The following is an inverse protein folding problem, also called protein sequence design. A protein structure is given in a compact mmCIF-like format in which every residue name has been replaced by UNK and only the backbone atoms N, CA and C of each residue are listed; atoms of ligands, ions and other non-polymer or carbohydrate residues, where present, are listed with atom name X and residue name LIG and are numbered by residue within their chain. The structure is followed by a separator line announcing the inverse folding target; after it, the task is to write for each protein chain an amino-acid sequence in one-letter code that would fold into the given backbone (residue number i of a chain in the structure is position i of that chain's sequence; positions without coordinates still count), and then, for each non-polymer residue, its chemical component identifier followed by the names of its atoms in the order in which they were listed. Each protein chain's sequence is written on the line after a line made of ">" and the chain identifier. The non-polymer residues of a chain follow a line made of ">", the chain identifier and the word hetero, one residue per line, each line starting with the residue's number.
data_IF_742554555053
#
_entry.id   IF_742554555053
#
_cell.length_a   1.000
_cell.length_b   1.000
_cell.length_c   1.000
_cell.angle_alpha   90.00
_cell.angle_beta   90.00
_cell.angle_gamma   90.00
#
_symmetry.space_group_name_H-M   'P 1'
#
loop_
_entity.id
_entity.type
_entity.pdbx_description
1 polymer ?
#
# COMPACT_ATOMS: atom_id res chain seq x y z
N UNK A 1 21.76 14.14 7.62
CA UNK A 1 22.43 14.57 9.02
C UNK A 1 22.46 14.20 9.84
N UNK A 2 23.72 13.80 10.68
CA UNK A 2 23.95 13.30 11.77
C UNK A 2 22.59 12.84 12.66
N UNK A 3 22.50 14.42 13.16
CA UNK A 3 21.27 14.17 14.32
C UNK A 3 19.91 13.65 14.26
N UNK A 4 19.55 13.52 13.06
CA UNK A 4 18.09 13.04 12.57
C UNK A 4 18.58 11.61 12.84
N UNK A 5 19.82 11.20 12.30
CA UNK A 5 20.08 9.79 12.50
C UNK A 5 20.42 9.32 14.19
N UNK A 6 20.77 9.96 14.80
CA UNK A 6 20.66 9.83 16.54
C UNK A 6 19.46 9.94 16.86
N UNK A 7 18.74 10.73 16.54
CA UNK A 7 17.32 10.92 17.09
C UNK A 7 16.31 9.77 17.15
N UNK A 8 16.51 9.19 15.90
CA UNK A 8 15.89 8.20 15.17
C UNK A 8 15.96 6.70 16.31
N UNK A 9 17.71 6.95 16.19
CA UNK A 9 18.03 5.77 17.46
C UNK A 9 17.83 5.95 19.28
N UNK A 10 17.38 7.21 19.29
CA UNK A 10 17.05 7.24 20.71
C UNK A 10 16.00 6.86 20.72
N UNK A 11 14.51 6.51 20.13
CA UNK A 11 13.60 6.22 20.48
C UNK A 11 13.23 4.51 20.00
N UNK A 12 14.49 3.72 20.32
CA UNK A 12 14.22 2.65 20.24
C UNK A 12 14.35 2.25 21.84
N UNK A 13 13.46 2.69 22.49
CA UNK A 13 12.74 2.07 24.14
C UNK A 13 11.49 1.58 23.42
N UNK A 14 11.05 0.65 22.63
CA UNK A 14 9.98 -0.01 22.35
C UNK A 14 9.63 -0.99 23.82
N UNK A 15 8.89 -1.39 24.56
CA UNK A 15 8.66 -2.15 25.08
C UNK A 15 9.04 -3.54 25.03
N UNK A 16 9.73 -4.49 25.47
CA UNK A 16 10.39 -5.87 24.59
C UNK A 16 9.29 -6.61 24.00
N UNK A 17 7.89 -6.19 24.52
CA UNK A 17 6.49 -6.94 24.39
C UNK A 17 6.30 -5.99 22.39
N UNK A 18 6.54 -5.00 22.75
CA UNK A 18 6.33 -4.00 21.04
C UNK A 18 7.10 -4.75 20.28
N UNK A 19 8.75 -4.86 20.26
CA UNK A 19 9.31 -5.60 19.71
C UNK A 19 9.53 -6.32 18.80
N UNK A 20 8.76 -7.66 19.77
CA UNK A 20 7.95 -8.57 19.99
C UNK A 20 7.26 -8.98 18.88
N UNK A 21 6.48 -8.08 19.25
CA UNK A 21 4.54 -8.26 18.38
C UNK A 21 5.15 -7.64 16.50
N UNK A 22 6.07 -6.33 16.45
CA UNK A 22 6.45 -6.09 15.56
C UNK A 22 7.23 -6.95 14.73
N UNK A 23 7.95 -8.27 15.11
CA UNK A 23 9.19 -8.44 14.49
C UNK A 23 8.53 -9.87 14.22
N UNK A 24 7.97 -10.68 14.99
CA UNK A 24 7.40 -11.85 15.08
C UNK A 24 5.77 -11.91 14.53
N UNK A 25 4.64 -10.96 14.35
CA UNK A 25 3.51 -10.56 14.32
C UNK A 25 3.35 -9.76 13.25
N UNK A 26 3.74 -8.55 13.41
CA UNK A 26 3.53 -7.43 12.30
C UNK A 26 4.20 -7.44 10.78
N UNK A 27 4.98 -7.83 10.80
CA UNK A 27 6.14 -8.37 9.47
C UNK A 27 5.65 -9.21 9.14
N UNK A 28 5.24 -10.47 9.19
CA UNK A 28 4.51 -11.37 8.77
C UNK A 28 3.28 -10.68 8.18
N UNK A 29 2.15 -10.53 8.77
CA UNK A 29 0.89 -9.66 8.52
C UNK A 29 0.98 -8.94 7.16
N UNK A 30 2.05 -7.49 7.52
CA UNK A 30 2.56 -6.68 6.52
C UNK A 30 2.60 -7.47 4.89
N UNK A 31 3.42 -8.33 5.10
CA UNK A 31 3.78 -9.47 3.85
C UNK A 31 2.23 -10.07 3.10
N UNK A 32 1.39 -10.56 3.82
CA UNK A 32 -0.02 -10.69 2.99
C UNK A 32 -0.91 -9.52 2.88
N UNK A 33 -0.99 -8.78 3.71
CA UNK A 33 -2.18 -7.38 3.50
C UNK A 33 -1.94 -6.47 3.07
N UNK A 34 -0.57 -5.78 3.06
CA UNK A 34 -0.20 -4.68 2.46
C UNK A 34 1.06 -4.92 1.26
N UNK A 35 0.43 -5.89 0.44
CA UNK A 35 1.04 -5.82 -0.64
C UNK A 35 0.72 -4.18 -1.79
N UNK A 36 1.73 -3.89 -2.40
CA UNK A 36 1.84 -2.74 -2.86
C UNK A 36 0.80 -2.98 -4.35
N UNK A 37 -0.20 -2.42 -5.35
CA UNK A 37 -0.75 -2.38 -6.06
C UNK A 37 -0.54 -0.94 -6.92
N UNK A 38 -0.08 -1.45 -7.89
CA UNK A 38 0.06 -0.50 -9.24
C UNK A 38 -0.94 0.01 -10.28
N UNK A 39 -2.15 -0.91 -10.20
CA UNK A 39 -3.14 -0.94 -11.27
C UNK A 39 -3.84 -0.20 -10.45
N UNK A 40 -5.24 0.21 -11.24
CA UNK A 40 -6.51 0.37 -11.22
C UNK A 40 -6.88 -0.42 -10.11
N UNK A 41 -7.95 -0.54 -9.42
CA UNK A 41 -8.65 -1.69 -8.86
C UNK A 41 -9.87 -2.25 -9.78
N UNK A 42 -9.80 -2.54 -10.45
CA UNK A 42 -10.64 -3.37 -11.60
C UNK A 42 -10.71 -4.82 -10.98
N UNK A 43 -11.65 -5.70 -11.38
CA UNK A 43 -11.09 -7.21 -11.39
C UNK A 43 -10.47 -7.87 -11.30
N UNK A 44 -8.91 -7.39 -11.92
CA UNK A 44 -7.83 -7.63 -11.67
C UNK A 44 -7.11 -6.89 -11.38
N UNK A 45 -5.64 -6.92 -10.63
CA UNK A 45 -5.18 -5.78 -10.06
C UNK A 45 -3.56 -6.31 -10.13
N UNK A 46 -2.67 -5.43 -10.64
CA UNK A 46 -1.22 -5.31 -10.39
C UNK A 46 -0.61 -5.49 -9.26
N UNK A 47 -0.12 -6.80 -8.55
CA UNK A 47 0.57 -6.52 -7.11
C UNK A 47 2.13 -6.20 -7.81
N UNK A 48 2.87 -5.39 -7.20
CA UNK A 48 4.47 -5.70 -7.16
C UNK A 48 5.24 -6.36 -6.08
N UNK A 49 6.08 -7.37 -6.71
CA UNK A 49 6.57 -8.45 -6.09
C UNK A 49 7.75 -7.59 -5.12
N UNK A 50 7.68 -8.02 -4.34
CA UNK A 50 8.92 -7.60 -3.46
C UNK A 50 9.33 -9.07 -2.57
N UNK A 51 11.09 -9.02 -2.30
CA UNK A 51 11.51 -10.02 -1.62
C UNK A 51 11.98 -9.10 -0.57
N UNK A 52 12.29 -10.05 0.48
CA UNK A 52 13.34 -9.58 1.90
C UNK A 52 14.73 -10.74 1.43
N UNK A 53 16.08 -9.57 2.08
CA UNK A 53 17.29 -9.96 1.84
C UNK A 53 17.52 -11.18 3.31
N UNK A 54 18.11 -12.21 3.36
CA UNK A 54 18.09 -13.04 4.69
C UNK A 54 17.48 -14.57 4.21
N UNK A 55 16.81 -15.14 2.96
CA UNK A 55 16.40 -16.01 2.97
C UNK A 55 15.26 -16.35 3.82
N UNK A 56 14.83 -17.68 3.97
CA UNK A 56 13.52 -17.97 4.87
C UNK A 56 13.88 -17.94 6.63
N UNK A 57 15.30 -17.85 6.94
CA UNK A 57 15.55 -17.63 8.21
C UNK A 57 16.15 -16.63 8.81
N UNK A 58 16.68 -15.37 8.52
CA UNK A 58 17.00 -14.42 8.40
C UNK A 58 15.81 -13.22 7.53
N UNK A 59 14.89 -13.71 6.83
CA UNK A 59 14.12 -13.09 6.21
C UNK A 59 13.26 -12.04 6.66
N UNK A 60 12.42 -12.21 7.59
CA UNK A 60 11.61 -11.76 8.48
C UNK A 60 12.03 -10.53 9.68
N UNK A 61 13.72 -10.70 9.85
CA UNK A 61 14.61 -9.57 10.39
C UNK A 61 14.47 -8.37 9.40
N UNK A 62 14.49 -8.53 7.74
CA UNK A 62 15.10 -7.48 7.08
C UNK A 62 13.71 -6.85 6.41
N UNK A 63 14.12 -5.55 5.88
CA UNK A 63 12.59 -4.90 4.90
C UNK A 63 12.99 -5.16 3.58
N UNK A 64 11.24 -4.91 3.10
CA UNK A 64 11.07 -5.25 1.83
C UNK A 64 11.57 -4.99 0.88
N UNK A 65 12.21 -4.99 -0.12
CA UNK A 65 12.91 -4.76 -1.26
C UNK A 65 11.87 -5.19 -2.36
N UNK A 66 11.91 -4.17 -3.43
CA UNK A 66 10.91 -4.35 -4.78
C UNK A 66 11.57 -4.71 -5.38
N UNK A 67 10.95 -6.00 -6.09
CA UNK A 67 12.17 -6.17 -7.07
C UNK A 67 11.88 -5.95 -8.39
N UNK A 68 11.09 -4.94 -8.52
CA UNK A 68 11.19 -4.02 -10.44
C UNK A 68 9.86 -4.77 -11.11
N UNK A 69 9.43 -6.34 -10.95
CA UNK A 69 8.19 -7.02 -11.67
C UNK A 69 6.71 -6.52 -11.08
N UNK A 70 5.88 -6.92 -11.33
CA UNK A 70 4.63 -7.16 -11.10
C UNK A 70 4.45 -7.99 -11.38
N UNK A 71 3.48 -8.79 -10.62
CA UNK A 71 2.48 -9.60 -11.03
C UNK A 71 0.65 -9.55 -11.28
N UNK A 72 -0.17 -9.25 -12.01
CA UNK A 72 -1.10 -9.70 -12.21
C UNK A 72 -2.46 -10.99 -11.88
N UNK A 73 -3.11 -10.44 -10.54
CA UNK A 73 -3.88 -11.21 -9.16
C UNK A 73 -5.22 -11.22 -9.35
N UNK A 74 -5.92 -11.72 -9.27
CA UNK A 74 -7.83 -11.25 -9.68
C UNK A 74 -7.86 -10.66 -8.07
N UNK A 75 -8.78 -9.50 -8.31
CA UNK A 75 -9.09 -8.65 -7.11
C UNK A 75 -9.68 -9.50 -6.38
N UNK A 76 -9.96 -9.90 -4.99
CA UNK A 76 -10.69 -10.37 -4.42
C UNK A 76 -11.14 -9.17 -3.62
N UNK A 77 -9.98 -8.69 -3.20
CA UNK A 77 -10.24 -7.36 -2.11
C UNK A 77 -11.52 -6.41 -2.42
N UNK A 78 -12.51 -6.08 -1.76
CA UNK A 78 -13.30 -5.21 -2.04
C UNK A 78 -12.84 -3.57 -2.18
N UNK A 79 -11.90 -3.46 -2.97
CA UNK A 79 -11.31 -2.49 -3.37
C UNK A 79 -12.02 -1.91 -4.47
N UNK A 80 -12.73 -2.78 -5.53
CA UNK A 80 -14.10 -2.41 -6.59
C UNK A 80 -15.35 -2.83 -5.90
N UNK A 81 -15.63 -2.08 -4.57
CA UNK A 81 -17.10 -2.56 -4.26
C UNK A 81 -18.14 -1.94 -4.63
N UNK A 82 -17.68 -0.72 -5.43
CA UNK A 82 -19.16 -0.12 -6.35
C UNK A 82 -19.22 -0.55 -7.66
N UNK A 83 -18.00 -1.48 -7.73
CA UNK A 83 -18.13 -1.47 -9.12
C UNK A 83 -17.34 -0.46 -10.35
N UNK A 84 -17.06 0.79 -9.80
CA UNK A 84 -16.43 2.17 -10.75
C UNK A 84 -14.95 2.04 -10.44
N UNK A 85 -14.23 1.19 -9.95
CA UNK A 85 -12.98 1.26 -9.59
C UNK A 85 -12.21 1.02 -10.60
N UNK A 86 -12.62 0.32 -11.79
CA UNK A 86 -11.85 -0.30 -13.53
C UNK A 86 -12.28 1.17 -14.13
N UNK A 87 -11.68 1.39 -14.95
CA UNK A 87 -11.64 1.66 -16.49
C UNK A 87 -12.82 1.83 -17.34
N UNK A 88 -14.25 2.28 -17.05
CA UNK A 88 -15.11 2.16 -17.90
C UNK A 88 -15.42 3.19 -18.95
N UNK A 89 -15.83 2.98 -20.48
CA UNK A 89 -15.42 3.40 -21.92
C UNK A 89 -16.97 4.84 -21.13
N UNK A 90 -18.08 4.55 -20.73
CA UNK A 90 -18.93 5.23 -20.04
C UNK A 90 -19.10 6.20 -19.45
N UNK A 91 -18.43 5.73 -17.71
CA UNK A 91 -18.17 6.34 -16.74
C UNK A 91 -17.33 7.01 -16.42
N UNK A 92 -16.03 6.25 -16.42
CA UNK A 92 -14.56 7.14 -16.35
C UNK A 92 -14.62 8.77 -17.08
N UNK A 93 -15.31 8.57 -18.64
CA UNK A 93 -15.00 9.84 -19.39
C UNK A 93 -16.13 11.08 -18.66
N UNK A 94 -17.34 10.34 -18.09
CA UNK A 94 -18.57 11.40 -17.46
C UNK A 94 -17.95 11.82 -15.87
N UNK A 95 -17.06 10.77 -15.11
CA UNK A 95 -16.99 10.90 -13.62
C UNK A 95 -16.15 12.56 -13.66
N UNK A 96 -14.99 11.89 -14.54
CA UNK A 96 -13.80 12.90 -15.03
C UNK A 96 -13.94 14.20 -15.65
N UNK A 97 -15.46 14.49 -16.25
CA UNK A 97 -16.01 15.65 -16.76
C UNK A 97 -16.49 16.34 -15.59
N UNK A 98 -17.54 15.35 -15.25
CA UNK A 98 -18.60 16.29 -13.89
C UNK A 98 -17.18 16.48 -12.57
N UNK A 99 -16.08 16.06 -12.11
CA UNK A 99 -15.38 16.53 -11.57
C UNK A 99 -14.27 17.51 -11.87
N UNK A 100 -14.08 17.72 -12.79
CA UNK A 100 -13.47 19.15 -13.54
C UNK A 100 -14.40 20.40 -13.66
N UNK A 101 -15.74 20.68 -14.05
CA UNK A 101 -16.63 20.90 -13.91
C UNK A 101 -17.28 21.58 -12.41
N UNK A 102 -17.05 20.48 -11.51
CA UNK A 102 -17.49 21.06 -10.31
C UNK A 102 -16.39 21.48 -9.31
N UNK A 103 -15.14 21.69 -9.65
CA UNK A 103 -13.79 21.52 -9.55
C UNK A 103 -13.77 21.08 -7.78
N UNK A 104 -12.41 20.89 -7.29
CA UNK A 104 -11.96 20.10 -6.10
C UNK A 104 -12.06 21.40 -5.02
N UNK A 105 -12.94 21.35 -4.40
CA UNK A 105 -12.82 22.09 -2.67
C UNK A 105 -12.32 21.38 -1.73
N UNK A 106 -11.52 21.76 -0.83
CA UNK A 106 -10.93 21.51 0.15
C UNK A 106 -11.80 21.60 1.51
N UNK A 107 -12.95 22.73 1.24
CA UNK A 107 -13.92 22.19 2.17
C UNK A 107 -15.02 22.31 1.63
N UNK A 108 -15.81 21.39 1.64
CA UNK A 108 -17.29 20.80 1.06
C UNK A 108 -18.02 21.74 0.44
N UNK A 109 -17.81 22.22 -0.13
CA UNK A 109 -18.71 23.85 -0.60
C UNK A 109 -18.98 23.44 -1.89
N UNK A 110 -19.95 23.18 -2.54
CA UNK A 110 -19.96 22.68 -4.17
C UNK A 110 -20.92 24.00 -4.50
N UNK A 111 -20.47 24.38 -5.69
CA UNK A 111 -21.32 25.22 -6.74
C UNK A 111 -22.20 24.00 -7.78
#
# INVERSE_FOLDING_TARGET
>A
DEACRRFLARERWSSGWVDFYLQHMYKLYVDCFSRPISSAPDSTVDVLKRTRAGGALLGPLHDFEFTGEAQTCVNLASYNYLGFGGVDAFCTPAARAAALEQGFSTAGGGG
#
